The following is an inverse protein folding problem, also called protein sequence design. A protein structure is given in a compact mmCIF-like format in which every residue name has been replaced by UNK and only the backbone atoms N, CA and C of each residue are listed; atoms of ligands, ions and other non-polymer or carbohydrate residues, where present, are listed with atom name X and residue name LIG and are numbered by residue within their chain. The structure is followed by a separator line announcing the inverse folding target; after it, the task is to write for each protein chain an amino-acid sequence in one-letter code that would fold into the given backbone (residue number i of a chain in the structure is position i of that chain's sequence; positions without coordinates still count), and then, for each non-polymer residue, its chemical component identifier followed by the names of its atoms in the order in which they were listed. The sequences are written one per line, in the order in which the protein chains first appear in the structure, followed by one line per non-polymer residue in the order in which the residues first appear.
data_IF_122735374673
#
_entry.id   IF_122735374673
#
_cell.length_a   1.000
_cell.length_b   1.000
_cell.length_c   1.000
_cell.angle_alpha   90.00
_cell.angle_beta   90.00
_cell.angle_gamma   90.00
#
_symmetry.space_group_name_H-M   'P 1'
#
loop_
_entity.id
_entity.type
_entity.pdbx_description
1 polymer ?
#
# COMPACT_ATOMS: atom_id res chain seq x y z
N UNK A 1 -3.02 -10.17 -0.07
CA UNK A 1 -3.76 -8.87 0.76
C UNK A 1 -3.29 -8.52 1.56
N UNK A 2 -3.08 -9.33 2.98
CA UNK A 2 -2.53 -8.65 4.01
C UNK A 2 -1.31 -8.04 3.88
N UNK A 3 -0.53 -8.72 3.34
CA UNK A 3 1.09 -7.97 3.27
C UNK A 3 1.50 -6.63 2.74
N UNK A 4 0.37 -6.69 1.43
CA UNK A 4 1.00 -5.59 1.00
C UNK A 4 0.52 -3.76 1.42
N UNK A 5 -0.96 -4.58 2.38
CA UNK A 5 -0.81 -3.24 3.52
C UNK A 5 0.07 -3.10 4.79
N UNK A 6 0.31 -4.29 4.87
CA UNK A 6 1.23 -4.47 6.30
C UNK A 6 3.15 -3.77 5.74
N UNK A 7 3.30 -3.64 4.60
CA UNK A 7 4.16 -3.06 4.11
C UNK A 7 3.55 -1.72 3.65
N UNK A 8 2.52 -1.04 3.38
CA UNK A 8 2.31 -0.16 2.61
C UNK A 8 2.22 1.24 3.99
N UNK A 9 1.95 0.42 5.15
CA UNK A 9 1.81 1.52 6.68
C UNK A 9 2.86 1.15 7.40
N UNK A 10 4.13 0.33 6.98
CA UNK A 10 5.57 1.18 7.00
C UNK A 10 6.27 2.19 6.52
N UNK A 11 5.45 2.73 5.26
CA UNK A 11 6.40 3.81 4.68
C UNK A 11 5.65 5.00 3.89
N UNK A 12 4.51 4.69 4.52
CA UNK A 12 3.04 5.20 3.89
C UNK A 12 2.33 6.40 5.24
N UNK A 13 2.48 7.33 5.59
CA UNK A 13 1.47 7.66 6.60
C UNK A 13 0.81 9.67 6.63
N UNK A 14 0.00 9.74 5.76
CA UNK A 14 -0.87 10.94 5.84
C UNK A 14 -1.82 11.39 6.08
N UNK A 15 -2.67 10.72 6.98
CA UNK A 15 -3.90 11.43 7.56
C UNK A 15 -3.88 12.03 8.88
N UNK A 16 -4.93 12.85 9.47
CA UNK A 16 -5.48 12.71 10.25
C UNK A 16 -6.21 12.11 10.82
N UNK A 17 -6.79 12.22 12.32
CA UNK A 17 -7.62 11.32 12.80
C UNK A 17 -9.12 11.86 12.08
N UNK A 18 -9.72 11.44 11.97
CA UNK A 18 -11.22 11.50 11.30
C UNK A 18 -12.22 12.17 12.23
N UNK A 19 -11.98 14.18 11.81
CA UNK A 19 -13.05 14.84 12.17
C UNK A 19 -14.21 15.42 11.55
N UNK A 20 -13.99 15.13 10.46
CA UNK A 20 -15.36 16.15 9.39
C UNK A 20 -16.09 15.47 9.59
N UNK A 21 -17.28 16.60 9.24
CA UNK A 21 -18.76 16.49 8.64
C UNK A 21 -19.16 17.38 7.62
N UNK A 22 -20.43 16.57 6.77
CA UNK A 22 -20.45 17.08 5.73
C UNK A 22 -21.00 18.44 5.58
N UNK A 23 -21.50 19.23 6.80
CA UNK A 23 -21.66 20.55 7.14
C UNK A 23 -20.73 21.35 7.88
N UNK A 24 -19.66 20.69 7.97
CA UNK A 24 -18.48 21.73 8.29
C UNK A 24 -17.32 22.83 7.26
N UNK A 25 -17.65 23.77 7.39
CA UNK A 25 -16.83 24.45 6.71
C UNK A 25 -15.38 24.87 7.51
N UNK A 26 -13.85 24.37 7.06
CA UNK A 26 -12.43 24.21 7.73
C UNK A 26 -12.30 24.05 6.26
N UNK A 27 -10.94 24.87 6.21
CA UNK A 27 -9.62 24.59 5.00
C UNK A 27 -9.30 23.10 4.93
N UNK A 28 -9.20 22.39 6.13
CA UNK A 28 -8.74 20.70 5.95
C UNK A 28 -9.51 20.04 5.87
N UNK A 29 -10.89 20.47 4.88
CA UNK A 29 -11.91 19.76 5.14
C UNK A 29 -12.22 19.63 3.53
N UNK A 30 -12.93 18.33 2.73
CA UNK A 30 -13.66 18.34 1.47
C UNK A 30 -14.35 17.31 1.42
N UNK A 31 -15.76 17.23 1.02
CA UNK A 31 -16.61 16.30 0.69
C UNK A 31 -17.05 16.00 -0.59
N UNK A 32 -17.41 15.14 -0.51
CA UNK A 32 -18.02 14.44 -1.96
C UNK A 32 -19.14 14.54 -1.42
N UNK A 33 -20.15 15.41 -2.82
CA UNK A 33 -21.44 16.17 -2.58
C UNK A 33 -21.88 13.98 -3.56
N UNK A 34 -23.06 13.67 -2.93
CA UNK A 34 -23.60 12.45 -3.38
C UNK A 34 -25.22 12.74 -4.61
N UNK A 35 -25.28 12.12 -5.49
CA UNK A 35 -25.36 12.55 -6.37
C UNK A 35 -27.51 12.03 -5.48
N UNK A 36 -28.51 12.63 -6.32
CA UNK A 36 -29.73 12.43 -5.82
C UNK A 36 -30.44 11.26 -5.86
N UNK A 37 -30.32 10.47 -7.17
CA UNK A 37 -30.27 8.95 -6.92
C UNK A 37 -29.05 8.05 -6.79
N UNK A 38 -27.99 8.24 -6.14
CA UNK A 38 -27.32 7.50 -5.23
C UNK A 38 -28.09 6.88 -4.55
N UNK A 39 -27.84 5.32 -4.29
CA UNK A 39 -28.05 4.32 -3.44
C UNK A 39 -27.86 4.61 -1.53
N UNK A 40 -26.68 5.49 -1.68
CA UNK A 40 -26.37 5.85 -0.21
C UNK A 40 -26.85 7.38 0.17
N UNK A 41 -28.03 7.76 -0.43
CA UNK A 41 -28.42 8.95 -0.08
C UNK A 41 -29.23 9.06 1.26
N UNK A 42 -30.56 8.19 0.27
CA UNK A 42 -31.31 7.97 1.64
C UNK A 42 -30.88 7.89 2.85
N UNK A 43 -29.74 6.73 3.11
CA UNK A 43 -29.08 6.44 4.54
C UNK A 43 -28.58 6.90 5.52
N UNK A 44 -28.34 8.41 4.95
CA UNK A 44 -27.40 9.62 5.44
C UNK A 44 -28.41 10.63 6.06
N UNK A 45 -27.95 11.34 6.67
CA UNK A 45 -28.53 12.77 7.08
C UNK A 45 -28.17 13.79 6.59
N UNK A 46 -26.87 13.59 5.96
CA UNK A 46 -26.83 14.72 4.66
C UNK A 46 -26.01 13.42 3.68
N UNK A 47 -26.53 14.47 2.12
CA UNK A 47 -25.99 13.41 1.58
C UNK A 47 -24.40 14.09 0.45
N UNK A 48 -23.42 13.46 1.79
CA UNK A 48 -22.18 13.60 1.43
C UNK A 48 -21.34 12.53 2.11
N UNK A 49 -19.85 12.50 1.41
CA UNK A 49 -18.76 11.37 2.10
C UNK A 49 -18.16 12.61 2.84
N UNK A 50 -17.70 12.76 3.60
CA UNK A 50 -16.41 13.71 4.78
C UNK A 50 -15.50 13.26 4.50
N UNK A 51 -14.58 13.89 3.51
CA UNK A 51 -13.30 13.60 4.43
C UNK A 51 -12.42 14.95 4.59
N UNK A 52 -11.30 14.11 5.63
CA UNK A 52 -10.43 15.21 6.09
C UNK A 52 -9.26 15.32 5.27
N UNK A 53 -8.96 16.51 4.90
CA UNK A 53 -7.20 16.67 3.59
C UNK A 53 -5.78 15.80 4.71
N UNK A 54 -5.03 15.30 3.69
CA UNK A 54 -3.80 15.45 4.38
C UNK A 54 -3.07 16.36 5.57
N UNK A 55 -2.35 15.38 5.83
CA UNK A 55 -0.89 16.70 6.83
C UNK A 55 -0.15 17.51 5.88
N UNK A 56 -0.22 18.92 5.75
CA UNK A 56 0.36 19.41 5.26
C UNK A 56 2.39 19.99 5.80
N UNK A 57 3.18 19.59 5.17
CA UNK A 57 4.39 19.92 6.08
C UNK A 57 4.77 21.55 6.36
N UNK A 58 4.13 21.97 5.44
CA UNK A 58 4.01 23.96 6.31
C UNK A 58 3.80 24.85 5.24
N UNK A 59 2.64 25.33 5.49
CA UNK A 59 1.57 26.14 4.31
C UNK A 59 2.50 27.58 4.27
N UNK A 60 2.77 28.26 3.09
CA UNK A 60 3.32 29.42 3.13
C UNK A 60 2.69 29.91 1.79
N UNK A 61 2.42 31.29 1.41
CA UNK A 61 1.76 32.39 0.81
C UNK A 61 2.70 31.99 -0.24
N UNK A 62 2.22 31.70 -2.06
CA UNK A 62 3.06 31.37 -3.26
C UNK A 62 3.87 30.25 -2.67
N UNK A 63 3.44 29.16 -2.18
CA UNK A 63 4.51 27.84 -2.16
C UNK A 63 3.13 26.38 -2.40
N UNK A 64 3.53 25.80 -3.12
CA UNK A 64 2.38 25.06 -3.45
C UNK A 64 2.22 23.74 -2.54
N UNK A 65 1.14 23.65 -1.87
CA UNK A 65 1.09 22.77 -0.53
C UNK A 65 1.15 21.03 -1.14
N UNK A 66 1.90 21.35 0.64
CA UNK A 66 3.03 19.58 0.06
C UNK A 66 2.40 18.80 1.24
N UNK A 67 2.33 17.50 0.91
CA UNK A 67 1.84 16.76 2.22
C UNK A 67 2.75 15.82 3.16
N UNK A 68 2.42 15.46 4.38
CA UNK A 68 3.75 14.93 5.13
C UNK A 68 3.33 13.34 4.81
N UNK A 69 4.76 12.82 5.04
CA UNK A 69 4.65 11.53 4.99
C UNK A 69 5.02 11.71 6.69
N UNK A 70 4.49 11.06 7.39
CA UNK A 70 5.07 10.56 8.84
C UNK A 70 5.95 9.39 9.57
N UNK A 71 5.60 8.54 8.67
CA UNK A 71 6.63 7.42 8.45
C UNK A 71 7.75 8.08 8.32
N UNK A 72 8.74 6.39 8.32
CA UNK A 72 10.35 6.56 7.27
C UNK A 72 10.10 6.20 6.28
N UNK A 73 10.51 6.66 5.27
CA UNK A 73 10.66 6.16 4.30
C UNK A 73 11.10 4.58 3.65
N UNK A 74 11.90 4.50 4.15
CA UNK A 74 12.81 3.39 4.42
C UNK A 74 11.69 2.31 4.47
N UNK A 75 11.95 0.85 4.32
CA UNK A 75 11.12 -0.60 4.37
C UNK A 75 12.36 -1.10 5.67
N UNK A 76 11.54 -0.46 7.00
CA UNK A 76 12.04 -0.68 8.13
C UNK A 76 11.71 -1.32 9.51
N UNK A 77 9.99 -1.52 8.91
CA UNK A 77 9.04 -2.23 10.19
C UNK A 77 9.59 -1.37 11.01
N UNK A 78 8.88 -0.08 10.99
CA UNK A 78 8.77 0.88 11.43
C UNK A 78 6.82 1.29 11.83
N UNK A 79 5.84 0.32 11.33
CA UNK A 79 4.58 -0.26 11.30
C UNK A 79 4.73 -0.76 13.26
N UNK A 80 5.59 -1.33 13.25
CA UNK A 80 5.93 -2.15 14.37
C UNK A 80 6.72 -1.20 15.43
N UNK A 81 7.59 -0.72 15.06
CA UNK A 81 8.68 -0.10 16.02
C UNK A 81 8.39 1.11 16.19
N UNK A 82 7.25 1.81 15.50
CA UNK A 82 6.85 3.49 15.63
C UNK A 82 7.79 4.10 14.75
N UNK A 83 7.29 5.55 14.24
CA UNK A 83 8.37 6.19 13.24
C UNK A 83 9.13 7.51 13.99
N UNK A 84 9.14 7.60 15.66
CA UNK A 84 9.60 8.45 16.30
C UNK A 84 9.64 7.87 17.87
N UNK A 85 10.69 8.56 18.39
CA UNK A 85 11.32 8.05 19.74
C UNK A 85 10.44 7.71 20.96
N UNK A 86 9.15 8.65 20.98
CA UNK A 86 8.46 8.42 21.59
C UNK A 86 7.26 7.25 21.83
N UNK A 87 6.96 7.23 20.23
CA UNK A 87 6.22 5.87 19.52
C UNK A 87 7.20 4.34 20.17
N UNK A 88 8.40 4.64 19.68
CA UNK A 88 9.14 3.68 19.66
C UNK A 88 9.46 3.22 21.55
N UNK A 89 9.94 4.58 22.57
CA UNK A 89 9.74 4.20 23.55
C UNK A 89 8.61 3.21 24.21
N UNK A 90 7.00 3.81 23.64
CA UNK A 90 6.21 3.33 24.27
C UNK A 90 5.62 1.94 23.59
N UNK A 91 6.19 1.65 22.70
CA UNK A 91 5.76 0.23 22.16
C UNK A 91 6.96 -0.97 23.00
N UNK A 92 7.67 -0.43 23.90
CA UNK A 92 9.41 -1.53 23.88
C UNK A 92 8.94 -1.60 25.92
N UNK A 93 9.33 -3.09 26.14
CA UNK A 93 9.32 -3.49 27.47
C UNK A 93 10.89 -4.02 27.68
N UNK A 94 11.76 -3.34 28.01
CA UNK A 94 13.09 -3.44 27.87
C UNK A 94 13.74 -3.81 26.39
N UNK A 95 14.04 -5.14 25.92
CA UNK A 95 14.29 -5.59 25.13
C UNK A 95 13.33 -6.13 24.35
N UNK A 96 12.07 -6.07 24.46
CA UNK A 96 10.98 -7.01 23.91
C UNK A 96 9.54 -5.76 23.17
N UNK A 97 9.25 -5.85 22.40
CA UNK A 97 7.86 -5.45 22.10
C UNK A 97 7.09 -5.20 23.56
N UNK A 98 6.29 -4.45 23.89
CA UNK A 98 4.89 -4.59 24.74
C UNK A 98 4.22 -5.74 24.28
N UNK A 99 3.38 -6.37 25.16
CA UNK A 99 2.30 -7.43 24.67
C UNK A 99 0.95 -7.56 25.82
N UNK A 100 -0.10 -7.72 25.60
CA UNK A 100 -0.86 -8.43 26.82
C UNK A 100 -1.31 -9.76 26.57
N UNK A 101 -1.85 -10.82 27.75
CA UNK A 101 -2.09 -11.82 27.46
C UNK A 101 -3.99 -11.93 27.33
N UNK A 102 -4.04 -12.58 26.03
CA UNK A 102 -5.55 -12.57 25.85
C UNK A 102 -6.04 -14.10 25.94
N UNK A 103 -6.61 -15.10 26.80
CA UNK A 103 -6.71 -16.34 26.95
C UNK A 103 -5.88 -17.33 26.63
N UNK A 104 -4.69 -16.82 27.29
CA UNK A 104 -3.14 -17.57 27.51
C UNK A 104 -2.63 -17.54 26.08
N UNK A 105 -2.86 -16.36 25.06
CA UNK A 105 -2.17 -16.35 24.38
C UNK A 105 -1.17 -14.88 24.11
N UNK A 106 -0.28 -14.46 23.71
CA UNK A 106 0.23 -13.03 23.61
C UNK A 106 -0.47 -12.19 22.32
N UNK A 107 -0.78 -11.18 22.82
CA UNK A 107 -1.13 -9.88 21.38
C UNK A 107 -0.79 -8.88 21.75
N UNK A 108 -0.35 -8.21 20.58
CA UNK A 108 -0.45 -6.56 21.01
C UNK A 108 -1.50 -5.52 22.30
N UNK A 109 -0.71 -4.71 22.65
CA UNK A 109 -1.87 -4.15 23.30
C UNK A 109 -3.07 -3.75 22.52
N UNK A 110 -3.93 -3.64 23.75
CA UNK A 110 -5.21 -2.90 23.11
C UNK A 110 -4.86 -1.43 22.59
N UNK A 111 -4.96 -1.25 21.46
CA UNK A 111 -5.35 -0.19 21.20
C UNK A 111 -6.80 0.26 20.41
N UNK A 112 -7.40 1.23 20.80
CA UNK A 112 -8.79 1.51 20.07
C UNK A 112 -8.76 1.73 18.54
N UNK A 113 -7.85 2.19 18.24
CA UNK A 113 -7.21 2.66 16.51
C UNK A 113 -6.36 1.82 16.73
N UNK A 114 -6.93 1.35 14.94
CA UNK A 114 -6.41 0.64 13.57
C UNK A 114 -6.89 -0.92 13.39
N UNK A 115 -7.94 -0.62 12.36
CA UNK A 115 -8.52 -1.91 11.55
C UNK A 115 -7.54 -1.83 10.50
N UNK A 116 -8.25 -2.86 9.94
CA UNK A 116 -7.21 -3.92 9.01
C UNK A 116 -7.32 -2.76 7.28
N UNK A 117 -7.07 -3.88 6.13
CA UNK A 117 -7.30 -3.49 5.04
C UNK A 117 -5.75 -3.68 3.84
N UNK A 118 -5.98 -5.41 3.33
CA UNK A 118 -4.68 -5.70 2.70
C UNK A 118 -4.73 -5.18 0.99
N UNK A 119 -3.45 -6.04 0.31
CA UNK A 119 -3.15 -5.53 -1.06
C UNK A 119 -2.25 -6.83 -1.09
N UNK A 120 -2.62 -7.66 -2.37
CA UNK A 120 -1.67 -8.95 -2.65
C UNK A 120 -0.83 -8.90 -3.62
N UNK A 121 0.75 -9.30 -3.74
CA UNK A 121 1.56 -9.54 -4.75
C UNK A 121 1.38 -10.39 -5.20
N UNK A 122 1.19 -10.43 -6.94
CA UNK A 122 1.46 -11.48 -7.66
C UNK A 122 2.62 -11.52 -8.28
N UNK A 123 3.29 -13.12 -8.69
CA UNK A 123 4.30 -12.91 -9.17
C UNK A 123 4.29 -13.11 -10.33
N UNK A 124 5.15 -12.06 -11.01
CA UNK A 124 5.65 -11.67 -12.40
C UNK A 124 7.52 -11.06 -12.70
N UNK A 125 7.81 -11.68 -13.60
CA UNK A 125 9.25 -11.62 -13.94
C UNK A 125 9.76 -9.94 -13.72
N UNK A 126 9.99 -9.56 -12.72
CA UNK A 126 10.17 -8.18 -12.24
C UNK A 126 11.73 -7.44 -12.33
N UNK A 127 12.11 -8.68 -12.76
CA UNK A 127 13.76 -8.22 -13.07
C UNK A 127 13.99 -7.09 -14.09
N UNK A 128 13.18 -6.85 -14.84
CA UNK A 128 13.04 -6.02 -16.09
C UNK A 128 12.52 -4.59 -15.41
N UNK A 129 12.14 -4.59 -14.35
CA UNK A 129 11.64 -3.06 -13.81
C UNK A 129 12.27 -3.19 -12.16
N UNK A 130 12.81 -3.86 -12.11
CA UNK A 130 13.34 -3.94 -10.73
C UNK A 130 15.19 -4.67 -10.72
N UNK A 131 15.93 -3.92 -11.18
CA UNK A 131 17.26 -5.17 -11.80
C UNK A 131 18.00 -5.30 -10.04
N UNK A 132 18.37 -6.32 -10.13
CA UNK A 132 19.47 -6.84 -9.35
C UNK A 132 20.00 -5.45 -8.55
N UNK A 133 20.43 -5.88 -7.21
CA UNK A 133 21.29 -4.88 -6.16
C UNK A 133 22.73 -4.76 -6.63
N UNK A 134 23.27 -3.62 -6.93
CA UNK A 134 24.46 -3.29 -7.21
C UNK A 134 24.92 -2.30 -6.00
N UNK A 135 24.36 -1.98 -5.00
CA UNK A 135 25.05 -1.76 -3.90
C UNK A 135 23.94 -0.26 -3.36
N UNK A 136 24.81 0.04 -2.91
CA UNK A 136 24.11 1.39 -1.90
C UNK A 136 24.41 2.65 -2.70
N UNK A 137 23.61 3.92 -2.94
CA UNK A 137 23.47 4.94 -3.71
C UNK A 137 23.21 5.69 -2.86
N UNK A 138 24.43 6.75 -2.42
CA UNK A 138 23.78 8.37 -1.47
C UNK A 138 23.19 9.23 -2.12
N UNK A 139 23.22 9.45 -3.53
CA UNK A 139 22.69 10.05 -4.62
C UNK A 139 21.22 9.73 -4.94
N UNK A 140 21.01 8.81 -4.74
CA UNK A 140 19.16 7.96 -4.75
C UNK A 140 18.61 8.89 -3.35
N UNK A 141 17.42 9.86 -3.89
CA UNK A 141 16.56 10.25 -3.31
C UNK A 141 15.93 9.04 -2.65
N UNK A 142 15.69 8.80 -1.32
CA UNK A 142 14.87 7.51 -0.35
C UNK A 142 13.68 8.06 -0.15
N UNK A 143 13.30 9.23 -0.41
CA UNK A 143 11.82 9.95 -0.46
C UNK A 143 10.59 9.16 -1.13
N UNK A 144 9.75 8.58 0.00
CA UNK A 144 8.34 8.29 -0.66
C UNK A 144 7.61 9.42 -1.31
N UNK A 145 7.78 9.43 -2.82
CA UNK A 145 6.92 10.68 -3.74
C UNK A 145 5.19 10.21 -3.34
N UNK A 146 4.81 11.42 -3.76
CA UNK A 146 3.44 11.87 -4.01
C UNK A 146 2.41 11.08 -4.51
N UNK A 147 3.15 10.51 -5.75
CA UNK A 147 2.54 9.42 -6.73
C UNK A 147 2.82 8.24 -6.33
N UNK A 148 3.66 7.58 -5.49
CA UNK A 148 3.44 6.55 -4.89
C UNK A 148 2.60 5.90 -3.86
N UNK A 149 2.23 7.30 -3.05
CA UNK A 149 1.17 7.18 -1.69
C UNK A 149 0.08 7.19 -2.51
N UNK A 150 -0.45 7.60 -3.83
CA UNK A 150 -1.59 7.40 -4.68
C UNK A 150 -1.84 6.70 -5.50
N UNK A 151 -0.02 5.73 -6.36
CA UNK A 151 -0.82 4.72 -6.80
C UNK A 151 -0.83 3.17 -5.85
N UNK A 152 0.33 3.10 -5.35
CA UNK A 152 0.96 1.74 -4.79
C UNK A 152 0.05 1.12 -3.28
N UNK A 153 -0.75 2.13 -2.64
CA UNK A 153 -1.57 1.76 -1.49
C UNK A 153 -3.07 1.96 -1.47
N UNK A 154 -3.43 2.33 -2.95
CA UNK A 154 -4.70 2.76 -2.75
C UNK A 154 -5.75 1.39 -3.65
N UNK A 155 -4.99 0.46 -4.00
CA UNK A 155 -5.78 -1.02 -4.53
C UNK A 155 -6.34 -1.75 -3.91
N UNK A 156 -7.42 -1.06 -3.31
CA UNK A 156 -8.47 -1.52 -2.44
C UNK A 156 -9.39 -2.37 -3.45
N UNK A 157 -8.96 -2.75 -4.74
CA UNK A 157 -9.69 -3.58 -5.72
C UNK A 157 -8.96 -4.71 -5.40
N UNK A 158 -8.83 -5.23 -4.38
CA UNK A 158 -8.55 -6.61 -3.74
C UNK A 158 -8.99 -7.06 -2.48
N UNK A 159 -9.61 -5.97 -1.84
CA UNK A 159 -10.18 -5.88 -0.16
C UNK A 159 -11.69 -6.78 -0.94
N UNK A 160 -11.75 -8.18 -0.58
CA UNK A 160 -12.92 -9.36 -0.69
C UNK A 160 -12.97 -10.21 0.46
N UNK A 161 -14.51 -10.58 0.56
CA UNK A 161 -14.97 -11.58 1.41
C UNK A 161 -14.73 -13.24 0.97
N UNK A 162 -14.84 -12.59 -0.54
CA UNK A 162 -13.92 -14.09 -1.17
C UNK A 162 -13.30 -14.40 -2.50
N UNK A 163 -12.38 -15.25 -2.65
CA UNK A 163 -11.34 -15.20 -3.35
C UNK A 163 -10.66 -15.09 -4.59
N UNK A 164 -11.81 -14.44 -5.37
CA UNK A 164 -11.58 -14.41 -6.73
C UNK A 164 -12.35 -13.33 -7.37
N UNK A 165 -11.86 -12.00 -7.12
CA UNK A 165 -12.49 -10.73 -7.93
C UNK A 165 -11.15 -9.92 -8.05
N UNK A 166 -11.51 -9.83 -10.05
CA UNK A 166 -10.71 -8.75 -10.74
C UNK A 166 -11.83 -7.44 -10.76
N UNK A 167 -12.31 -7.18 -9.36
CA UNK A 167 -12.86 -5.64 -9.65
C UNK A 167 -13.14 -5.34 -8.00
N UNK A 168 -13.41 -3.96 -8.34
CA UNK A 168 -13.98 -3.10 -6.40
C UNK A 168 -14.86 -3.87 -6.29
N UNK A 169 -14.81 -4.16 -4.78
CA UNK A 169 -15.79 -5.00 -4.23
C UNK A 169 -16.97 -3.61 -3.69
N UNK A 170 -18.17 -4.46 -3.26
CA UNK A 170 -19.17 -3.39 -2.67
C UNK A 170 -19.34 -3.16 -1.42
N UNK A 171 -18.09 -4.27 -0.64
CA UNK A 171 -17.35 -4.03 0.59
C UNK A 171 -17.15 -2.70 0.94
N UNK A 172 -16.13 -2.35 0.08
CA UNK A 172 -14.94 -1.07 0.18
C UNK A 172 -15.93 0.27 -0.47
N UNK A 173 -16.95 -0.10 -1.06
CA UNK A 173 -17.32 1.33 -1.67
C UNK A 173 -18.54 1.80 -0.95
N UNK A 174 -19.61 0.54 -0.61
CA UNK A 174 -21.40 0.24 -0.04
C UNK A 174 -21.01 0.24 1.45
N UNK A 175 -20.12 -0.44 1.86
CA UNK A 175 -20.46 -0.98 3.35
C UNK A 175 -19.31 -0.62 4.51
N UNK A 176 -18.34 0.34 3.91
CA UNK A 176 -17.32 0.79 4.50
C UNK A 176 -17.11 1.89 5.40
N UNK A 177 -17.37 1.68 7.33
CA UNK A 177 -17.54 2.39 8.20
C UNK A 177 -18.96 2.17 8.12
N UNK A 178 -19.75 1.15 8.54
CA UNK A 178 -21.27 1.53 8.52
C UNK A 178 -21.89 2.21 7.18
N UNK A 179 -21.34 1.83 6.16
CA UNK A 179 -21.50 2.91 4.65
C UNK A 179 -21.55 4.62 4.57
N UNK A 180 -20.80 4.78 5.98
CA UNK A 180 -20.64 5.88 5.48
C UNK A 180 -19.48 6.90 4.80
N UNK A 181 -19.22 5.78 4.05
CA UNK A 181 -17.39 5.59 3.04
C UNK A 181 -18.17 5.14 1.98
N UNK A 182 -16.80 5.80 1.11
CA UNK A 182 -16.80 5.26 -0.17
C UNK A 182 -15.20 5.22 -0.61
N UNK A 183 -14.45 4.01 -0.63
CA UNK A 183 -12.97 4.38 -0.62
C UNK A 183 -12.30 4.25 -1.99
N UNK A 184 -13.35 4.12 -2.81
CA UNK A 184 -12.88 4.30 -4.46
C UNK A 184 -13.27 6.34 -4.50
N UNK A 185 -14.35 6.53 -4.44
CA UNK A 185 -14.23 8.06 -4.24
C UNK A 185 -13.13 8.71 -3.32
N UNK A 186 -12.99 8.37 -1.95
CA UNK A 186 -11.98 8.83 -1.33
C UNK A 186 -10.71 8.70 -1.64
N UNK A 187 -10.53 7.83 -2.51
CA UNK A 187 -9.42 7.96 -3.58
C UNK A 187 -8.90 8.37 -4.56
N UNK A 188 -10.08 9.32 -5.26
CA UNK A 188 -10.34 10.13 -5.99
C UNK A 188 -9.89 11.61 -5.71
N UNK A 189 -10.52 11.32 -4.69
CA UNK A 189 -10.55 13.05 -3.96
C UNK A 189 -9.37 13.43 -3.00
N UNK A 190 -9.09 12.46 -2.51
CA UNK A 190 -7.30 12.59 -2.20
C UNK A 190 -5.93 12.31 -3.22
N UNK A 191 -6.13 11.61 -4.22
CA UNK A 191 -5.70 12.16 -5.65
C UNK A 191 -5.41 13.80 -5.94
N UNK A 192 -6.68 14.53 -5.76
CA UNK A 192 -6.87 15.93 -6.28
C UNK A 192 -6.66 16.93 -4.96
N UNK A 193 -6.69 15.99 -3.95
CA UNK A 193 -6.08 17.02 -2.23
C UNK A 193 -4.38 17.13 -2.55
N UNK A 194 -4.12 16.19 -3.06
CA UNK A 194 -2.46 16.01 -3.06
C UNK A 194 -2.00 16.71 -4.19
N UNK A 195 -2.85 17.12 -5.48
CA UNK A 195 -2.87 17.95 -6.54
C UNK A 195 -1.97 17.23 -7.88
N UNK A 196 -2.03 15.65 -7.71
CA UNK A 196 -1.76 15.22 -8.68
C UNK A 196 -2.06 15.34 -9.88
N UNK A 197 -1.39 15.52 -10.76
CA UNK A 197 -1.42 15.63 -12.01
C UNK A 197 -2.96 14.24 -13.00
N UNK A 198 -3.46 14.64 -14.33
CA UNK A 198 -3.52 13.94 -14.93
C UNK A 198 -3.30 12.51 -15.18
N UNK A 199 -3.99 11.37 -15.53
CA UNK A 199 -3.63 9.87 -15.44
C UNK A 199 -2.18 9.84 -16.83
N UNK A 200 -2.54 10.85 -17.68
CA UNK A 200 -1.78 11.05 -19.01
C UNK A 200 -0.44 11.84 -18.77
N UNK A 201 -0.12 12.59 -17.82
CA UNK A 201 1.09 12.80 -17.40
C UNK A 201 2.02 11.64 -16.93
N UNK A 202 1.27 11.18 -16.26
CA UNK A 202 1.58 9.90 -15.52
C UNK A 202 2.47 8.55 -16.65
N UNK A 203 1.08 9.02 -17.80
CA UNK A 203 1.61 7.99 -18.97
C UNK A 203 2.99 8.34 -19.29
N UNK A 204 2.68 9.73 -19.56
CA UNK A 204 4.09 10.44 -20.34
C UNK A 204 5.48 10.21 -19.06
N UNK A 205 5.38 10.55 -18.66
CA UNK A 205 6.54 10.14 -17.48
C UNK A 205 7.45 8.54 -17.54
N UNK A 206 6.06 7.42 -17.54
CA UNK A 206 6.13 6.31 -17.95
C UNK A 206 6.51 5.97 -19.77
N UNK A 207 6.41 6.65 -20.12
CA UNK A 207 6.74 6.49 -21.47
C UNK A 207 5.86 5.62 -22.13
N UNK A 208 4.10 5.59 -21.69
CA UNK A 208 3.66 5.29 -22.53
C UNK A 208 2.88 6.05 -23.31
N UNK A 209 1.98 5.56 -24.11
CA UNK A 209 1.17 6.20 -25.08
C UNK A 209 0.02 7.00 -24.54
N UNK A 210 0.00 8.25 -25.10
CA UNK A 210 -0.81 8.96 -24.29
C UNK A 210 -2.39 8.95 -24.97
N UNK A 211 -3.55 9.17 -24.52
CA UNK A 211 -4.39 8.83 -24.60
C UNK A 211 -5.34 10.40 -25.00
N UNK A 212 -5.32 10.28 -26.39
CA UNK A 212 -5.71 11.67 -27.24
C UNK A 212 -7.14 11.05 -27.35
N UNK A 213 -8.04 10.12 -27.20
CA UNK A 213 -8.98 9.91 -27.66
C UNK A 213 -9.39 8.66 -26.48
N UNK A 214 -10.93 8.63 -26.73
CA UNK A 214 -11.19 6.94 -25.58
C UNK A 214 -11.36 5.78 -26.10
N UNK A 215 -11.64 6.06 -27.66
CA UNK A 215 -11.91 4.81 -28.24
C UNK A 215 -10.30 4.49 -28.92
N UNK A 216 -9.44 5.34 -28.75
CA UNK A 216 -7.88 4.31 -28.91
C UNK A 216 -7.33 4.00 -27.62
N UNK A 217 -7.85 4.15 -26.42
CA UNK A 217 -7.62 4.14 -25.39
C UNK A 217 -7.59 2.23 -25.27
N UNK A 218 -6.19 1.57 -25.93
CA UNK A 218 -6.30 0.25 -26.40
C UNK A 218 -5.96 -0.75 -24.65
N UNK A 219 -4.72 0.00 -23.71
CA UNK A 219 -4.94 -0.57 -22.62
C UNK A 219 -6.22 -0.25 -21.12
N UNK A 220 -6.81 0.48 -21.55
CA UNK A 220 -8.33 0.64 -21.35
C UNK A 220 -9.12 -0.69 -21.15
N UNK A 221 -9.51 -0.90 -19.94
CA UNK A 221 -10.04 -2.17 -19.56
C UNK A 221 -12.01 -2.45 -20.52
N UNK A 222 -12.67 -2.99 -20.49
CA UNK A 222 -13.86 -3.38 -21.71
C UNK A 222 -14.39 -1.86 -21.99
N UNK A 223 -14.88 -2.26 -23.36
CA UNK A 223 -15.98 -0.99 -23.72
C UNK A 223 -16.62 0.00 -22.89
N UNK A 224 -17.09 -1.38 -22.39
CA UNK A 224 -18.25 -0.51 -20.82
C UNK A 224 -17.62 0.67 -20.16
N UNK A 225 -16.49 0.13 -19.97
CA UNK A 225 -16.14 1.01 -19.14
C UNK A 225 -15.62 2.37 -19.44
N UNK A 226 -14.53 1.97 -21.11
CA UNK A 226 -14.25 3.36 -21.46
C UNK A 226 -15.61 4.27 -21.54
N UNK A 227 -16.21 4.03 -21.95
CA UNK A 227 -17.48 4.53 -22.65
C UNK A 227 -18.34 5.55 -21.52
N UNK A 228 -18.10 4.70 -19.88
CA UNK A 228 -18.73 5.34 -18.99
C UNK A 228 -17.30 6.67 -18.24
N UNK A 229 -16.20 6.30 -18.53
CA UNK A 229 -14.91 7.24 -18.22
C UNK A 229 -14.99 8.35 -19.30
N UNK A 230 -15.34 8.25 -20.65
CA UNK A 230 -15.46 9.32 -21.45
C UNK A 230 -16.75 10.10 -21.16
N UNK A 231 -17.99 9.49 -20.72
CA UNK A 231 -19.53 10.38 -20.36
C UNK A 231 -19.15 10.91 -19.52
N UNK A 232 -18.18 10.45 -18.15
CA UNK A 232 -18.22 11.16 -16.97
C UNK A 232 -16.58 12.41 -17.06
N UNK A 233 -15.49 11.96 -17.50
CA UNK A 233 -14.95 12.99 -17.95
C UNK A 233 -14.78 13.42 -18.92
N UNK A 234 -14.82 13.52 -20.04
CA UNK A 234 -15.14 14.07 -21.50
C UNK A 234 -14.14 14.44 -22.36
N UNK A 235 -12.89 14.66 -21.36
CA UNK A 235 -11.45 14.78 -21.79
C UNK A 235 -11.12 13.85 -21.34
N UNK A 236 -10.11 12.95 -22.38
CA UNK A 236 -9.26 12.15 -21.46
C UNK A 236 -8.19 13.18 -20.38
N UNK A 237 -7.69 14.41 -20.64
CA UNK A 237 -6.81 15.22 -20.13
C UNK A 237 -7.05 14.95 -18.12
N UNK A 238 -8.57 15.01 -18.48
CA UNK A 238 -9.72 14.97 -16.72
C UNK A 238 -9.28 14.06 -15.99
N UNK A 239 -9.26 12.67 -16.57
CA UNK A 239 -8.91 11.27 -15.73
C UNK A 239 -7.91 11.08 -14.81
N UNK A 240 -8.46 10.90 -13.33
CA UNK A 240 -7.63 11.35 -12.59
C UNK A 240 -6.62 9.36 -12.39
N UNK A 241 -5.36 9.91 -11.77
CA UNK A 241 -4.31 9.06 -11.27
C UNK A 241 -5.04 6.94 -11.14
N UNK A 242 -5.69 7.42 -10.48
CA UNK A 242 -6.30 6.53 -9.74
C UNK A 242 -7.33 5.55 -10.44
N UNK A 243 -8.04 6.21 -11.24
CA UNK A 243 -8.96 5.85 -12.07
C UNK A 243 -8.54 5.13 -12.85
N UNK A 244 -7.44 5.78 -14.25
CA UNK A 244 -6.72 5.49 -15.11
C UNK A 244 -5.99 4.52 -14.51
N UNK A 245 -5.28 4.13 -13.59
CA UNK A 245 -5.21 3.46 -13.14
C UNK A 245 -5.30 1.56 -12.47
N UNK A 246 -6.33 1.91 -11.90
CA UNK A 246 -7.32 0.59 -11.99
C UNK A 246 -7.98 0.25 -13.08
N UNK A 247 -8.10 0.67 -14.42
CA UNK A 247 -9.56 0.75 -15.04
C UNK A 247 -7.65 0.33 -16.53
N UNK A 248 -6.46 -0.04 -16.12
CA UNK A 248 -5.55 -0.58 -17.38
C UNK A 248 -5.70 -1.92 -17.23
N UNK A 249 -5.53 -3.02 -18.23
CA UNK A 249 -5.30 -4.22 -18.40
C UNK A 249 -3.97 -4.60 -17.40
N UNK A 250 -3.85 -5.38 -16.62
CA UNK A 250 -3.11 -6.12 -15.89
C UNK A 250 -1.84 -6.64 -16.53
N UNK A 251 -0.65 -6.67 -16.32
CA UNK A 251 0.67 -7.29 -16.93
C UNK A 251 0.41 -8.59 -16.33
N UNK A 252 0.70 -9.54 -17.22
CA UNK A 252 1.18 -10.67 -17.17
C UNK A 252 1.57 -11.20 -15.93
N UNK A 253 0.97 -11.61 -15.35
CA UNK A 253 1.73 -11.72 -13.41
C UNK A 253 2.00 -11.18 -13.01
N UNK A 254 1.69 -9.51 -13.26
CA UNK A 254 0.85 -8.35 -12.27
C UNK A 254 -0.33 -8.77 -12.16
N UNK A 255 -1.21 -7.82 -11.02
CA UNK A 255 -2.14 -7.34 -10.42
C UNK A 255 -2.48 -5.75 -10.68
N UNK A 256 -1.53 -5.39 -11.74
CA UNK A 256 -1.57 -3.83 -11.92
C UNK A 256 -1.19 -3.79 -13.68
N UNK A 257 -1.46 -3.08 -14.01
CA UNK A 257 -1.33 -2.72 -15.60
C UNK A 257 0.01 -1.39 -15.54
N UNK A 258 0.46 -1.28 -16.69
CA UNK A 258 1.26 -0.54 -17.11
C UNK A 258 2.04 0.90 -15.79
N UNK A 259 1.19 1.77 -16.08
CA UNK A 259 1.03 2.90 -15.58
C UNK A 259 1.28 2.20 -14.00
N UNK A 260 0.80 2.37 -13.26
CA UNK A 260 1.13 1.74 -11.69
C UNK A 260 2.27 0.80 -11.29
N UNK A 261 2.47 -0.22 -12.52
CA UNK A 261 3.80 -1.31 -12.41
C UNK A 261 4.88 -0.17 -12.35
N UNK A 262 5.22 0.65 -13.34
CA UNK A 262 6.05 2.07 -13.42
C UNK A 262 6.28 2.55 -12.30
N UNK A 263 5.16 3.48 -11.72
CA UNK A 263 5.11 4.17 -10.51
C UNK A 263 5.71 3.35 -9.07
N UNK A 264 5.27 2.23 -9.06
CA UNK A 264 5.29 1.43 -7.97
C UNK A 264 6.69 1.15 -8.16
N UNK A 265 7.36 0.59 -9.61
CA UNK A 265 8.87 -0.08 -9.05
C UNK A 265 9.75 0.91 -9.51
N UNK A 266 9.34 2.34 -9.90
CA UNK A 266 10.52 3.59 -9.60
C UNK A 266 10.65 3.43 -8.25
N UNK A 267 9.65 3.37 -7.39
CA UNK A 267 9.98 4.06 -5.92
C UNK A 267 10.35 3.14 -5.77
N UNK A 268 9.99 1.46 -5.47
CA UNK A 268 10.80 0.69 -5.01
C UNK A 268 12.66 0.69 -5.09
N UNK A 269 12.43 0.81 -6.60
CA UNK A 269 13.48 0.71 -6.68
C UNK A 269 14.86 2.04 -5.98
N UNK A 270 14.00 3.08 -5.64
CA UNK A 270 14.87 3.98 -5.17
C UNK A 270 14.83 3.74 -3.82
N UNK A 271 14.06 3.22 -3.13
CA UNK A 271 14.21 2.83 -1.32
C UNK A 271 15.73 1.30 -1.23
N UNK A 272 14.72 0.73 -2.41
CA UNK A 272 16.29 -0.77 -2.52
C UNK A 272 17.96 0.17 -2.61
N UNK A 273 17.66 1.11 -3.30
CA UNK A 273 19.42 1.68 -4.20
C UNK A 273 19.68 2.28 -2.77
N UNK A 274 18.97 3.49 -2.28
CA UNK A 274 18.86 4.49 -1.73
C UNK A 274 19.10 4.17 0.13
N UNK A 275 18.96 2.81 0.36
CA UNK A 275 18.92 2.55 2.35
C UNK A 275 20.24 1.74 2.27
N UNK A 276 21.00 2.93 2.81
CA UNK A 276 22.64 2.29 3.45
C UNK A 276 22.10 0.94 4.33
N UNK A 277 21.24 0.27 5.04
CA UNK A 277 20.97 -0.59 5.72
C UNK A 277 19.92 -1.69 5.44
N UNK A 278 20.07 -1.73 3.62
CA UNK A 278 19.53 -2.79 3.01
C UNK A 278 20.25 -4.13 3.32
N UNK A 279 19.33 -4.92 3.69
CA UNK A 279 20.18 -6.39 4.28
C UNK A 279 21.09 -6.83 3.00
N UNK A 280 21.05 -6.82 1.78
CA UNK A 280 22.07 -7.11 0.88
C UNK A 280 23.10 -6.10 1.06
N UNK A 281 22.87 -5.22 1.78
CA UNK A 281 24.53 -4.42 1.85
C UNK A 281 25.61 -4.85 2.67
N UNK A 282 27.08 -4.86 2.19
CA UNK A 282 27.86 -5.89 2.72
C UNK A 282 28.42 -4.59 4.07
N UNK A 283 28.07 -3.88 4.60
CA UNK A 283 28.19 -3.24 5.69
C UNK A 283 27.33 -3.61 7.19
N UNK A 284 25.89 -3.92 6.49
CA UNK A 284 24.64 -4.39 7.49
C UNK A 284 24.89 -5.65 7.72
N UNK A 285 25.09 -6.72 6.76
CA UNK A 285 25.30 -8.46 7.70
C UNK A 285 26.49 -9.02 6.96
N UNK A 286 26.82 -9.73 8.08
CA UNK A 286 27.89 -10.79 7.19
C UNK A 286 27.65 -11.43 6.11
N UNK A 287 28.58 -12.11 4.96
CA UNK A 287 27.60 -12.96 3.61
C UNK A 287 26.60 -14.33 4.61
N UNK A 288 27.37 -14.98 5.20
CA UNK A 288 26.52 -16.09 6.02
C UNK A 288 24.99 -15.46 6.21
N UNK A 289 25.09 -14.54 7.08
CA UNK A 289 23.98 -14.25 8.03
C UNK A 289 22.45 -13.40 6.54
N UNK A 290 23.18 -12.78 5.51
CA UNK A 290 22.90 -12.33 5.13
C UNK A 290 22.19 -13.62 3.88
N UNK A 291 22.85 -14.35 3.44
CA UNK A 291 22.13 -15.95 2.72
C UNK A 291 21.09 -16.47 3.47
N UNK A 292 21.25 -16.76 5.08
CA UNK A 292 20.25 -16.88 5.61
C UNK A 292 18.85 -16.32 5.70
N UNK A 293 19.60 -15.05 5.66
CA UNK A 293 17.96 -14.40 5.01
C UNK A 293 17.02 -14.24 4.05
N UNK A 294 17.88 -14.38 3.01
CA UNK A 294 17.37 -14.85 1.80
C UNK A 294 16.98 -15.58 1.47
N UNK A 295 17.32 -17.04 2.40
CA UNK A 295 16.55 -18.45 2.35
C UNK A 295 14.93 -18.20 3.55
N UNK A 296 14.77 -16.99 3.66
CA UNK A 296 13.48 -16.74 4.56
C UNK A 296 12.27 -16.90 3.75
N UNK A 297 11.13 -16.94 4.00
CA UNK A 297 10.19 -16.59 3.62
C UNK A 297 8.68 -16.40 4.12
N UNK A 298 7.93 -15.75 3.50
CA UNK A 298 6.15 -15.53 4.66
C UNK A 298 5.66 -16.74 5.31
N UNK A 299 6.02 -17.39 4.42
CA UNK A 299 6.00 -19.32 5.23
C UNK A 299 6.50 -19.63 6.37
N UNK A 300 7.82 -19.09 6.33
CA UNK A 300 8.76 -19.40 7.38
C UNK A 300 8.59 -19.14 9.00
N UNK A 301 7.78 -17.65 8.18
CA UNK A 301 7.91 -16.32 9.41
C UNK A 301 6.26 -17.25 10.24
N UNK A 302 5.49 -17.62 9.57
CA UNK A 302 4.24 -17.70 9.85
C UNK A 302 4.58 -19.40 10.36
N UNK A 303 5.32 -20.16 10.06
CA UNK A 303 5.81 -21.29 11.13
C UNK A 303 6.40 -21.29 12.22
N UNK A 304 7.51 -20.20 12.08
CA UNK A 304 7.69 -19.89 13.37
C UNK A 304 7.13 -19.00 14.29
N UNK A 305 6.27 -18.47 13.93
CA UNK A 305 5.31 -17.30 15.35
C UNK A 305 3.78 -18.20 15.11
N UNK A 306 3.46 -18.83 14.39
CA UNK A 306 2.30 -19.15 14.44
C UNK A 306 1.98 -20.66 15.50
N UNK A 307 0.67 -20.16 16.16
CA UNK A 307 0.30 -21.55 16.74
C UNK A 307 -0.62 -22.81 16.50
N UNK A 308 0.84 -23.72 16.63
CA UNK A 308 -0.21 -25.21 15.53
C UNK A 308 -0.16 -24.77 14.12
N UNK A 309 0.55 -24.36 13.60
CA UNK A 309 0.59 -24.72 12.42
C UNK A 309 1.32 -25.79 11.75
N UNK A 310 0.50 -26.73 11.19
CA UNK A 310 1.40 -27.86 11.23
C UNK A 310 1.57 -27.99 9.47
N UNK A 311 0.91 -27.58 8.95
CA UNK A 311 1.25 -27.32 6.82
C UNK A 311 0.68 -26.16 6.86
N UNK A 312 1.65 -25.69 5.87
CA UNK A 312 1.94 -24.13 4.94
C UNK A 312 2.15 -24.13 3.40
N UNK A 313 1.51 -23.73 2.50
CA UNK A 313 2.14 -23.62 1.17
C UNK A 313 3.78 -22.82 1.50
N UNK A 314 4.48 -23.38 0.55
CA UNK A 314 6.42 -22.72 0.45
C UNK A 314 6.21 -21.30 0.05
N UNK A 315 4.79 -21.04 -0.89
CA UNK A 315 4.83 -19.69 -0.92
C UNK A 315 3.30 -19.12 -0.69
N UNK A 316 3.29 -18.27 0.76
CA UNK A 316 2.33 -17.99 1.10
C UNK A 316 1.44 -16.92 0.48
N UNK A 317 2.07 -16.69 -0.34
CA UNK A 317 1.31 -15.43 -1.53
C UNK A 317 0.49 -16.34 -2.36
N UNK A 318 0.65 -17.49 -2.58
CA UNK A 318 0.01 -17.90 -4.27
C UNK A 318 -1.50 -18.88 -2.77
N UNK A 319 -1.87 -18.30 -3.66
CA UNK A 319 -3.40 -19.36 -3.23
C UNK A 319 -3.69 -20.79 -3.37
N UNK A 320 -3.46 -21.23 -2.49
CA UNK A 320 -3.53 -22.93 -2.39
C UNK A 320 -4.66 -23.57 -1.77
N UNK A 321 -5.58 -24.93 -1.81
CA UNK A 321 -6.38 -25.14 -1.18
C UNK A 321 -6.08 -25.88 -0.26
N UNK A 322 -4.79 -25.85 0.28
CA UNK A 322 -3.82 -27.04 1.28
C UNK A 322 -3.43 -27.98 0.02
N UNK A 323 -3.64 -27.83 -1.29
CA UNK A 323 -2.91 -29.46 -2.16
C UNK A 323 -1.45 -29.86 -2.20
N UNK A 324 -1.01 -28.45 -1.89
CA UNK A 324 0.72 -28.35 -2.56
C UNK A 324 1.28 -27.95 -0.72
N UNK A 325 0.41 -27.71 0.40
CA UNK A 325 0.85 -27.23 1.15
C UNK A 325 1.97 -28.71 2.09
N UNK A 326 3.30 -28.03 2.75
CA UNK A 326 4.48 -28.97 3.24
C UNK A 326 4.20 -28.84 5.05
N UNK A 327 5.09 -29.55 5.57
CA UNK A 327 5.26 -29.54 6.71
C UNK A 327 5.95 -28.23 7.19
N UNK A 328 5.45 -27.66 8.09
CA UNK A 328 6.22 -26.27 8.47
C UNK A 328 8.08 -27.21 8.82
N UNK A 329 8.38 -28.02 9.28
CA UNK A 329 9.85 -28.60 9.84
C UNK A 329 10.66 -28.93 8.15
N UNK A 330 9.35 -28.57 6.81
CA UNK A 330 10.09 -28.82 5.74
C UNK A 330 10.65 -27.89 5.28
N UNK A 331 10.59 -25.96 5.55
CA UNK A 331 10.56 -25.15 5.28
C UNK A 331 11.85 -24.15 6.51
N UNK A 332 12.48 -23.88 5.17
CA UNK A 332 13.72 -22.92 5.80
C UNK A 332 13.62 -22.22 7.08
N UNK A 333 14.25 -22.20 7.90
CA UNK A 333 14.17 -21.24 9.14
C UNK A 333 15.35 -20.53 9.51
N UNK A 334 15.21 -19.31 9.79
CA UNK A 334 16.70 -18.14 10.16
C UNK A 334 17.29 -19.22 11.19
N UNK A 335 18.57 -18.84 10.43
CA UNK A 335 19.69 -20.09 12.10
C UNK A 335 20.22 -18.77 12.19
N UNK A 336 19.80 -18.40 13.37
CA UNK A 336 20.03 -17.46 14.91
C UNK A 336 22.01 -17.32 15.38
N UNK A 337 22.04 -19.14 15.00
CA UNK A 337 23.84 -19.10 15.47
C UNK A 337 24.47 -18.56 14.84
N UNK A 338 24.45 -17.76 13.51
CA UNK A 338 24.79 -16.89 12.78
C UNK A 338 24.85 -15.54 13.57
N UNK A 339 24.12 -14.82 14.28
CA UNK A 339 24.29 -14.14 14.96
C UNK A 339 25.17 -14.31 16.76
N UNK A 340 25.34 -15.26 16.99
CA UNK A 340 26.08 -15.76 18.19
C UNK A 340 27.47 -15.00 17.92
N UNK A 341 27.58 -14.07 19.38
CA UNK A 341 29.28 -13.52 19.23
C UNK A 341 29.86 -14.51 20.24
N UNK A 342 31.04 -14.67 20.71
CA UNK A 342 32.01 -15.09 21.01
C UNK A 342 32.21 -13.99 22.16
N UNK A 343 31.34 -13.84 23.61
CA UNK A 343 31.89 -12.78 24.52
C UNK A 343 33.68 -13.38 24.19
N UNK A 344 33.96 -12.26 24.08
CA UNK A 344 35.68 -12.02 24.41
C UNK A 344 36.34 -12.02 25.29
#
# INVERSE_FOLDING_TARGET
MQFGQFFSHDITGNNFDNFCACNSVHENLVSVSLARDDPKTPQLLLPCIPITRSIPIYERDGVPREQMNRHTSHIDTSMMHGSTDPDMKRLKNGHLLKTQLVNGREFPPLSIADQFDGMSTGESNINSLLPSYTGYRQDVDSSNSNKFAATAFRLHRMISAFFETRRIEKQVTEKLFDATADLASVNIVRGRDHGLRSYNEFRRMCQLALITNFREWNEGSNETVKSKVAELHKNPENIDLYLGGITEETLIGSMVGPTFACTISEQFKRLHDSDRFYFENKETFKTRQTRSIQDMSLASIICMTGDNYGRIPRNAFKTDKSENAVSCDDISKLDYELWRSIKV
#
